data_IF_170616267298
#
_entry.id   IF_170616267298
#
_cell.length_a   1.000
_cell.length_b   1.000
_cell.length_c   1.000
_cell.angle_alpha   90.00
_cell.angle_beta   90.00
_cell.angle_gamma   90.00
#
_symmetry.space_group_name_H-M   'P 1'
#
loop_
_entity.id
_entity.type
_entity.pdbx_description
1 polymer ?
#
# COMPACT_ATOMS: atom_id res chain seq x y z
N UNK A 1 19.54 -7.21 -15.27
CA UNK A 1 18.19 -6.58 -14.75
C UNK A 1 19.00 -6.10 -13.17
N UNK A 2 18.17 -5.26 -13.03
CA UNK A 2 18.09 -4.43 -11.54
C UNK A 2 17.70 -5.19 -10.59
N UNK A 3 18.03 -5.04 -10.13
CA UNK A 3 17.72 -5.94 -8.28
C UNK A 3 16.69 -5.03 -7.43
N UNK A 4 15.24 -5.40 -7.08
CA UNK A 4 14.51 -4.73 -6.37
C UNK A 4 15.31 -4.82 -5.01
N UNK A 5 15.57 -2.81 -4.30
CA UNK A 5 15.40 -3.00 -2.95
C UNK A 5 15.24 -3.57 -2.06
N UNK A 6 15.93 -4.55 -1.36
CA UNK A 6 15.08 -5.44 -0.02
C UNK A 6 13.88 -5.06 0.60
N UNK A 7 13.75 -3.48 0.35
CA UNK A 7 12.29 -3.09 1.07
C UNK A 7 10.97 -2.84 0.19
N UNK A 8 11.55 -3.60 -1.14
CA UNK A 8 10.47 -3.99 -1.89
C UNK A 8 10.00 -5.43 -2.33
N UNK A 9 11.23 -6.13 -1.63
CA UNK A 9 11.14 -7.61 -1.79
C UNK A 9 9.68 -8.65 -1.14
N UNK A 10 9.48 -7.56 -0.04
CA UNK A 10 8.23 -8.49 0.66
C UNK A 10 6.95 -7.79 0.47
N UNK A 11 6.12 -7.69 1.47
CA UNK A 11 4.64 -7.57 1.16
C UNK A 11 4.84 -5.88 0.88
N UNK A 12 4.46 -5.24 0.16
CA UNK A 12 4.15 -3.99 0.01
C UNK A 12 2.78 -3.07 0.39
N UNK A 13 2.31 -2.14 1.27
CA UNK A 13 0.80 -1.88 1.89
C UNK A 13 1.12 -0.39 0.78
N UNK A 14 -0.02 0.26 -0.03
CA UNK A 14 -0.10 1.26 -0.38
C UNK A 14 -1.29 1.84 0.09
N UNK A 15 -1.27 3.14 0.82
CA UNK A 15 -2.27 3.56 1.60
C UNK A 15 -2.64 4.71 0.74
N UNK A 16 -3.67 4.24 0.50
CA UNK A 16 -4.83 5.42 -0.40
C UNK A 16 -4.75 4.91 -1.86
N UNK A 17 -6.11 4.76 -2.42
CA UNK A 17 -6.26 4.37 -3.88
C UNK A 17 -6.72 5.59 -4.68
N UNK A 18 -6.64 6.96 -4.05
CA UNK A 18 -6.26 8.16 -5.08
C UNK A 18 -5.36 8.23 -6.55
N UNK A 19 -5.12 9.17 -6.62
CA UNK A 19 -4.39 9.45 -7.91
C UNK A 19 -3.15 9.12 -7.45
N UNK A 20 -2.64 9.59 -6.28
CA UNK A 20 -0.94 9.44 -6.16
C UNK A 20 -0.90 8.22 -6.03
N UNK A 21 -1.52 7.36 -4.98
CA UNK A 21 -2.31 5.42 -5.06
C UNK A 21 -2.00 4.90 -6.04
N UNK A 22 -3.05 5.48 -7.22
CA UNK A 22 -2.99 4.71 -8.55
C UNK A 22 -1.37 4.63 -8.83
N UNK A 23 -0.93 5.90 -9.50
CA UNK A 23 0.48 5.63 -9.86
C UNK A 23 1.63 4.55 -9.15
N UNK A 24 1.23 4.48 -7.52
CA UNK A 24 2.50 3.89 -6.85
C UNK A 24 1.73 2.27 -7.21
N UNK A 25 0.66 2.55 -7.76
CA UNK A 25 0.60 0.72 -7.66
C UNK A 25 0.74 0.49 -9.17
N UNK A 26 0.41 1.25 -9.82
CA UNK A 26 0.82 1.03 -11.52
C UNK A 26 2.49 0.94 -11.62
N UNK A 27 3.82 1.26 -10.92
CA UNK A 27 5.18 1.52 -10.72
C UNK A 27 5.27 -0.15 -10.37
N UNK A 28 4.57 -0.57 -9.06
CA UNK A 28 5.00 -1.70 -8.02
C UNK A 28 4.46 -2.98 -8.92
N UNK A 29 3.42 -2.70 -9.97
CA UNK A 29 2.98 -4.03 -9.99
C UNK A 29 3.08 -4.43 -11.43
N UNK A 30 4.12 -3.27 -12.14
CA UNK A 30 5.00 -3.32 -13.26
C UNK A 30 6.25 -3.79 -12.97
N UNK A 31 6.86 -3.91 -11.37
CA UNK A 31 8.34 -4.37 -11.02
C UNK A 31 7.95 -6.03 -10.47
N UNK A 32 7.00 -5.97 -10.34
CA UNK A 32 6.41 -7.40 -10.13
C UNK A 32 6.58 -7.58 -8.18
N UNK A 33 6.31 -6.30 -7.40
CA UNK A 33 6.22 -6.08 -6.18
C UNK A 33 5.05 -6.79 -5.79
N UNK A 34 5.16 -7.25 -4.52
CA UNK A 34 3.68 -7.93 -4.03
C UNK A 34 3.20 -6.67 -3.18
N UNK A 35 1.95 -6.16 -3.81
CA UNK A 35 1.23 -4.99 -3.34
C UNK A 35 -0.10 -5.31 -3.05
N UNK A 36 -0.33 -4.49 -1.54
CA UNK A 36 -2.03 -4.73 -0.99
C UNK A 36 -2.36 -2.59 -1.20
N UNK A 37 -3.64 -2.55 -1.40
CA UNK A 37 -3.91 -1.60 -1.32
C UNK A 37 -4.84 -1.45 -0.49
N UNK A 38 -4.82 -0.37 0.34
CA UNK A 38 -6.06 0.18 1.50
C UNK A 38 -6.43 1.40 1.24
N UNK A 39 -7.78 1.35 1.24
CA UNK A 39 -8.33 2.72 1.65
C UNK A 39 -9.89 2.40 2.05
N UNK A 40 -10.37 3.42 2.65
CA UNK A 40 -11.96 3.29 3.32
C UNK A 40 -13.01 3.54 1.67
N UNK A 41 -12.41 3.55 0.21
CA UNK A 41 -13.11 4.14 -0.63
C UNK A 41 -13.63 2.88 -1.29
N UNK A 42 -14.30 1.91 -1.13
CA UNK A 42 -14.74 0.91 -1.78
C UNK A 42 -14.69 0.96 -3.43
N UNK A 43 -14.99 2.00 -4.21
CA UNK A 43 -15.18 1.71 -5.27
C UNK A 43 -13.54 2.30 -6.06
N UNK A 44 -12.62 2.96 -5.16
CA UNK A 44 -11.82 3.19 -5.83
C UNK A 44 -10.93 1.57 -5.93
N UNK A 45 -10.82 0.90 -4.72
CA UNK A 45 -10.29 -0.45 -4.60
C UNK A 45 -10.77 -1.31 -5.59
N UNK A 46 -12.15 -1.21 -6.03
CA UNK A 46 -12.26 -2.25 -6.94
C UNK A 46 -11.80 -1.98 -8.68
N UNK A 47 -11.95 -0.45 -8.88
CA UNK A 47 -10.56 0.25 -9.97
C UNK A 47 -9.68 -0.44 -10.28
N UNK A 48 -8.71 -0.35 -8.72
CA UNK A 48 -7.20 -0.88 -8.54
C UNK A 48 -7.10 -2.60 -8.79
N UNK A 49 -8.10 -2.65 -8.60
CA UNK A 49 -8.22 -4.67 -8.35
C UNK A 49 -8.23 -5.01 -9.98
N UNK A 50 -9.36 -4.28 -10.63
CA UNK A 50 -9.97 -4.43 -11.84
C UNK A 50 -8.67 -3.90 -12.85
N UNK A 51 -8.15 -3.03 -12.71
CA UNK A 51 -7.15 -2.66 -13.56
C UNK A 51 -5.93 -3.37 -13.60
N UNK A 52 -5.15 -3.48 -12.51
CA UNK A 52 -4.15 -3.88 -12.05
C UNK A 52 -3.84 -5.72 -11.49
N UNK A 53 -4.94 -5.91 -11.35
CA UNK A 53 -4.75 -6.85 -10.65
C UNK A 53 -4.11 -7.02 -9.11
N UNK A 54 -4.36 -6.18 -8.66
CA UNK A 54 -3.77 -6.15 -7.26
C UNK A 54 -5.04 -6.55 -6.06
N UNK A 55 -4.13 -6.92 -4.47
CA UNK A 55 -4.77 -7.13 -3.79
C UNK A 55 -5.42 -5.84 -2.92
N UNK A 56 -6.89 -6.03 -2.04
CA UNK A 56 -7.28 -5.02 -1.42
C UNK A 56 -7.59 -5.15 -0.60
N UNK A 57 -7.83 -4.19 0.56
CA UNK A 57 -7.98 -4.70 2.05
C UNK A 57 -8.94 -3.29 2.31
N UNK A 58 -9.55 -3.47 3.39
CA UNK A 58 -10.15 -2.33 4.26
C UNK A 58 -9.21 -1.55 5.00
N UNK A 59 -8.58 -0.58 5.97
CA UNK A 59 -8.14 -0.14 6.53
C UNK A 59 -8.29 -0.82 7.90
N UNK A 60 -9.06 -0.84 8.35
CA UNK A 60 -9.35 -1.98 9.35
C UNK A 60 -8.53 -3.61 9.76
N UNK A 61 -8.92 -4.07 8.36
CA UNK A 61 -7.95 -5.40 7.80
C UNK A 61 -6.44 -5.05 7.61
N UNK A 62 -5.86 -3.67 6.83
CA UNK A 62 -4.75 -3.57 6.61
C UNK A 62 -3.89 -3.20 8.21
N UNK A 63 -4.35 -2.71 8.98
CA UNK A 63 -3.86 -2.43 10.54
C UNK A 63 -3.75 -3.59 11.32
N UNK A 64 -4.47 -4.84 10.75
CA UNK A 64 -4.12 -6.61 11.88
C UNK A 64 -2.95 -7.54 10.90
N UNK A 65 -2.73 -6.58 9.73
CA UNK A 65 -1.79 -7.54 8.57
C UNK A 65 -0.49 -7.15 8.76
N UNK A 66 0.32 -7.81 8.45
CA UNK A 66 2.00 -8.05 8.26
C UNK A 66 1.94 -7.24 7.08
N UNK A 67 3.14 -6.31 6.99
CA UNK A 67 3.43 -5.75 6.07
C UNK A 67 5.27 -5.14 5.92
N UNK A 68 5.86 -5.59 4.76
CA UNK A 68 7.55 -5.67 5.17
C UNK A 68 7.30 -3.53 4.97
N UNK A 69 6.31 -3.21 4.27
CA UNK A 69 7.04 -1.88 3.86
C UNK A 69 5.46 -1.13 3.75
N UNK A 70 5.32 0.24 4.20
CA UNK A 70 4.11 0.62 3.60
C UNK A 70 4.74 2.35 3.32
N UNK A 71 3.79 2.60 2.44
CA UNK A 71 4.03 3.56 0.87
C UNK A 71 2.28 4.62 1.42
N UNK A 72 2.97 5.66 1.89
CA UNK A 72 1.72 6.81 1.92
C UNK A 72 1.13 7.53 0.82
N UNK A 73 -0.10 7.88 0.15
CA UNK A 73 -0.52 8.99 -0.71
C UNK A 73 -0.35 10.56 -0.09
N UNK A 74 -0.26 11.62 -0.44
CA UNK A 74 0.31 12.84 -0.03
C UNK A 74 -1.42 13.04 0.72
N UNK A 75 -2.64 12.49 0.32
CA UNK A 75 -3.84 12.68 1.00
C UNK A 75 -4.01 11.88 2.53
N UNK A 76 -3.04 11.28 3.23
CA UNK A 76 -3.25 10.48 4.18
C UNK A 76 -2.49 10.98 4.99
N UNK A 77 -3.12 11.51 6.51
CA UNK A 77 -2.44 11.92 7.92
C UNK A 77 -1.19 11.54 7.94
N UNK A 78 -0.31 12.08 8.94
CA UNK A 78 0.76 11.03 9.60
C UNK A 78 0.47 10.37 10.59
N UNK A 79 -0.92 11.26 11.34
CA UNK A 79 -0.83 10.30 12.52
C UNK A 79 -2.15 9.60 12.22
N UNK A 80 -2.67 9.37 11.30
CA UNK A 80 -3.72 8.12 11.03
C UNK A 80 -3.15 6.98 11.98
N UNK A 81 -4.53 6.37 12.38
CA UNK A 81 -4.20 5.10 13.31
C UNK A 81 -3.50 3.76 12.57
N UNK A 82 -3.76 3.88 11.37
CA UNK A 82 -3.06 3.12 10.00
C UNK A 82 -1.41 3.01 10.20
N UNK A 83 -1.27 4.41 10.24
CA UNK A 83 0.31 4.72 10.25
C UNK A 83 1.08 4.31 11.10
N UNK A 84 0.38 4.95 12.52
CA UNK A 84 0.79 5.04 13.96
C UNK A 84 1.10 3.70 14.20
N UNK A 85 -0.27 2.72 13.59
CA UNK A 85 0.35 0.98 13.98
C UNK A 85 1.44 0.47 13.53
N UNK A 86 1.73 0.98 12.36
CA UNK A 86 3.09 0.24 11.40
C UNK A 86 3.91 0.75 11.79
N UNK A 87 4.38 1.86 12.57
CA UNK A 87 5.05 2.51 12.98
C UNK A 87 6.07 2.19 14.22
N UNK A 88 4.61 1.77 15.13
CA UNK A 88 4.67 1.33 16.51
C UNK A 88 5.14 -0.11 15.96
N UNK A 89 5.15 -1.15 14.96
CA UNK A 89 5.39 -2.26 14.59
C UNK A 89 6.78 -2.24 14.11
N UNK A 90 7.64 -1.21 13.83
CA UNK A 90 8.65 -0.93 12.95
C UNK A 90 8.73 -1.30 11.95
N UNK A 91 7.29 -1.19 11.37
CA UNK A 91 6.96 -1.00 9.74
C UNK A 91 7.61 0.38 9.39
N UNK A 92 9.00 0.00 8.08
CA UNK A 92 8.89 1.47 7.63
C UNK A 92 8.08 2.08 6.60
N UNK A 93 7.67 3.16 6.89
CA UNK A 93 6.44 4.09 6.25
C UNK A 93 6.72 5.05 5.55
N UNK A 94 6.74 5.17 4.35
CA UNK A 94 7.06 5.96 3.71
C UNK A 94 6.26 7.00 2.72
#
# INVERSE_FOLDING_TARGET
MTELPSSLRGRVLVAGAGVSGRGCVAMLTRLGVDTTVADSNEAALEALAEDYGVATVSVDSAAQSEFDLVITSPGWRPDSPLLVAFQNAGVEVI
#
